data_IF_748616249072
#
_entry.id   IF_748616249072
#
_cell.length_a   1.000
_cell.length_b   1.000
_cell.length_c   1.000
_cell.angle_alpha   90.00
_cell.angle_beta   90.00
_cell.angle_gamma   90.00
#
_symmetry.space_group_name_H-M   'P 1'
#
loop_
_entity.id
_entity.type
_entity.pdbx_description
1 polymer ?
#
# COMPACT_ATOMS: atom_id res chain seq x y z
N UNK A 1 8.30 -17.03 1.33
CA UNK A 1 7.80 -16.68 2.66
C UNK A 1 5.95 -16.32 2.47
N UNK A 2 5.48 -17.03 3.64
CA UNK A 2 4.18 -16.83 3.79
C UNK A 2 3.65 -15.63 4.22
N UNK A 3 3.17 -14.68 3.76
CA UNK A 3 2.70 -13.81 4.24
C UNK A 3 1.06 -13.74 4.72
N UNK A 4 0.53 -14.03 6.18
CA UNK A 4 -0.71 -13.84 6.46
C UNK A 4 -1.24 -13.00 6.17
N UNK A 5 -1.92 -12.69 5.46
CA UNK A 5 -3.24 -11.39 5.45
C UNK A 5 -4.01 -11.66 6.21
N UNK A 6 -3.58 -10.39 7.51
CA UNK A 6 -4.33 -10.47 8.71
C UNK A 6 -6.40 -9.99 8.02
N UNK A 7 -7.01 -11.04 8.34
CA UNK A 7 -8.33 -11.15 8.11
C UNK A 7 -8.91 -9.57 8.23
N UNK A 8 -8.53 -8.81 7.34
CA UNK A 8 -9.27 -7.40 7.37
C UNK A 8 -10.84 -7.82 6.90
N UNK A 9 -11.42 -9.35 6.02
CA UNK A 9 -12.38 -9.51 5.40
C UNK A 9 -13.55 -9.30 6.24
N UNK A 10 -13.58 -9.53 7.43
CA UNK A 10 -14.80 -9.77 8.26
C UNK A 10 -15.73 -8.33 8.81
N UNK A 11 -14.81 -7.10 8.84
CA UNK A 11 -15.21 -5.90 8.84
C UNK A 11 -15.86 -5.14 7.65
N UNK A 12 -15.26 -5.94 6.58
CA UNK A 12 -15.56 -5.17 5.20
C UNK A 12 -17.36 -6.24 4.86
N UNK A 13 -17.52 -7.00 5.52
CA UNK A 13 -18.69 -7.92 4.89
C UNK A 13 -20.05 -7.05 5.86
N UNK A 14 -19.51 -6.67 7.28
CA UNK A 14 -20.75 -5.76 8.12
C UNK A 14 -21.04 -4.55 7.40
N UNK A 15 -20.08 -3.63 6.70
CA UNK A 15 -20.63 -2.33 6.47
C UNK A 15 -21.00 -2.27 4.53
N UNK A 16 -20.43 -3.20 4.46
CA UNK A 16 -21.24 -3.68 2.86
C UNK A 16 -22.68 -3.66 2.76
N UNK A 17 -23.42 -4.39 3.71
CA UNK A 17 -24.96 -5.28 4.19
C UNK A 17 -25.83 -3.58 4.19
N UNK A 18 -25.39 -2.90 4.79
CA UNK A 18 -26.09 -1.89 5.22
C UNK A 18 -25.65 -0.70 4.29
N UNK A 19 -24.80 -0.04 3.34
CA UNK A 19 -24.73 0.50 2.19
C UNK A 19 -24.93 -0.03 0.89
N UNK A 20 -24.71 -0.69 0.38
CA UNK A 20 -24.31 -1.08 -0.87
C UNK A 20 -26.15 -1.27 -1.61
N UNK A 21 -27.24 -1.59 -0.84
CA UNK A 21 -28.44 -1.24 -1.55
C UNK A 21 -28.50 0.04 -2.42
N UNK A 22 -27.85 1.07 -1.42
CA UNK A 22 -28.10 2.73 -2.17
C UNK A 22 -26.93 3.11 -3.33
N UNK A 23 -26.00 2.22 -3.92
CA UNK A 23 -25.35 2.02 -4.72
C UNK A 23 -25.94 1.92 -6.27
N UNK A 24 -25.68 2.97 -7.28
CA UNK A 24 -26.19 2.72 -8.17
C UNK A 24 -25.20 2.64 -9.72
N UNK A 25 -25.36 1.02 -10.22
CA UNK A 25 -24.38 0.54 -11.01
C UNK A 25 -24.83 1.52 -12.47
N UNK A 26 -24.46 1.87 -13.68
CA UNK A 26 -24.57 2.02 -14.88
C UNK A 26 -23.82 1.55 -15.76
N UNK A 27 -24.40 0.84 -17.00
CA UNK A 27 -23.51 0.83 -17.91
C UNK A 27 -23.37 2.09 -19.33
N UNK A 28 -22.14 2.38 -19.88
CA UNK A 28 -21.95 3.21 -21.00
C UNK A 28 -21.02 2.46 -21.57
N UNK A 29 -21.29 2.70 -23.26
CA UNK A 29 -20.27 2.73 -24.11
C UNK A 29 -18.93 3.62 -24.39
N UNK A 30 -18.21 4.08 -24.26
CA UNK A 30 -17.54 4.61 -24.12
C UNK A 30 -16.70 4.42 -25.61
N UNK A 31 -16.12 5.47 -26.34
CA UNK A 31 -15.15 5.00 -27.26
C UNK A 31 -13.88 5.51 -26.90
N UNK A 32 -12.90 4.75 -27.97
CA UNK A 32 -11.23 4.72 -27.28
C UNK A 32 -10.58 6.41 -27.22
N UNK A 33 -10.91 7.17 -28.30
CA UNK A 33 -11.07 8.49 -27.96
C UNK A 33 -11.46 9.19 -26.99
N UNK A 34 -12.91 8.88 -26.50
CA UNK A 34 -13.32 9.60 -25.71
C UNK A 34 -12.71 9.04 -24.33
N UNK A 35 -12.55 8.17 -24.12
CA UNK A 35 -11.42 7.10 -22.93
C UNK A 35 -9.95 8.34 -22.59
N UNK A 36 -9.46 8.04 -23.75
CA UNK A 36 -7.94 9.05 -23.65
C UNK A 36 -8.26 10.45 -23.81
N UNK A 37 -9.00 10.73 -23.69
CA UNK A 37 -9.20 12.44 -23.96
C UNK A 37 -9.90 12.42 -22.23
N UNK A 38 -10.29 11.68 -21.50
CA UNK A 38 -10.51 11.82 -20.30
C UNK A 38 -9.51 11.55 -19.50
N UNK A 39 -8.71 10.72 -19.81
CA UNK A 39 -7.23 10.51 -18.97
C UNK A 39 -6.16 11.62 -19.45
N UNK A 40 -6.30 12.27 -20.65
CA UNK A 40 -5.64 13.67 -21.00
C UNK A 40 -6.20 14.96 -19.56
N UNK A 41 -7.27 15.07 -19.79
CA UNK A 41 -7.96 15.86 -18.60
C UNK A 41 -8.22 15.98 -17.19
N UNK A 42 -7.00 14.55 -16.96
CA UNK A 42 -6.75 13.88 -15.48
C UNK A 42 -7.93 13.92 -15.11
N UNK A 43 -9.36 13.33 -15.91
CA UNK A 43 -10.57 12.85 -15.25
C UNK A 43 -10.17 11.79 -14.32
N UNK A 44 -9.73 10.75 -14.91
CA UNK A 44 -9.24 9.51 -14.34
C UNK A 44 -7.76 9.59 -13.40
N UNK A 45 -7.54 9.44 -12.46
CA UNK A 45 -6.21 9.08 -12.31
C UNK A 45 -5.68 7.57 -12.43
N UNK A 46 -5.39 7.97 -13.92
CA UNK A 46 -4.78 6.38 -14.41
C UNK A 46 -3.24 6.03 -14.16
N UNK A 47 -2.22 7.10 -13.38
CA UNK A 47 -0.99 6.86 -13.75
C UNK A 47 -0.36 7.86 -12.31
N UNK A 48 -1.23 7.32 -11.53
CA UNK A 48 -0.49 8.26 -9.78
C UNK A 48 0.98 7.60 -10.05
N UNK A 49 2.35 8.52 -9.91
CA UNK A 49 3.47 7.91 -9.67
C UNK A 49 3.95 6.67 -9.10
N UNK A 50 3.87 5.93 -8.07
CA UNK A 50 3.50 5.03 -7.85
C UNK A 50 3.14 3.69 -8.26
N UNK A 51 2.14 3.72 -9.36
CA UNK A 51 2.08 2.60 -10.60
C UNK A 51 3.10 2.39 -11.13
N UNK A 52 4.10 2.56 -11.12
CA UNK A 52 5.02 2.56 -12.41
C UNK A 52 5.65 1.19 -11.75
N UNK A 53 5.56 0.65 -10.61
CA UNK A 53 6.11 -0.43 -9.66
C UNK A 53 4.22 -1.88 -10.41
N UNK A 54 3.45 -1.61 -11.19
CA UNK A 54 2.44 -2.79 -11.66
C UNK A 54 2.14 -2.57 -12.92
N UNK A 55 2.23 -2.30 -13.54
CA UNK A 55 2.57 -2.04 -15.40
C UNK A 55 2.53 -3.07 -15.97
N UNK A 56 1.46 -3.66 -16.65
CA UNK A 56 1.46 -4.63 -17.75
C UNK A 56 2.98 -4.73 -18.66
N UNK A 57 3.54 -5.25 -18.36
CA UNK A 57 4.63 -5.26 -19.47
C UNK A 57 4.45 -4.99 -21.17
N UNK A 58 5.36 -4.69 -21.66
CA UNK A 58 4.94 -4.19 -23.42
C UNK A 58 4.08 -5.35 -23.68
N UNK A 59 4.59 -6.58 -23.46
CA UNK A 59 3.31 -7.62 -24.42
C UNK A 59 2.28 -7.50 -23.73
N UNK A 60 2.17 -7.83 -22.68
CA UNK A 60 0.91 -8.09 -22.25
C UNK A 60 -0.32 -6.99 -22.26
N UNK A 61 0.40 -5.41 -22.64
CA UNK A 61 -0.09 -4.21 -23.18
C UNK A 61 -0.49 -4.21 -24.53
N UNK A 62 0.48 -4.93 -25.44
CA UNK A 62 0.66 -5.04 -26.62
C UNK A 62 -0.68 -6.53 -27.18
N UNK A 63 -0.78 -6.97 -26.18
CA UNK A 63 -1.95 -8.34 -26.60
C UNK A 63 -3.39 -7.27 -26.51
N UNK A 64 -3.43 -7.22 -25.50
CA UNK A 64 -4.60 -6.01 -25.22
C UNK A 64 -5.10 -4.86 -26.57
N UNK A 65 -4.10 -4.28 -26.56
CA UNK A 65 -4.53 -3.56 -27.78
C UNK A 65 -4.68 -4.63 -29.30
N UNK A 66 -4.36 -5.27 -29.30
CA UNK A 66 -4.35 -6.23 -30.74
C UNK A 66 -5.91 -6.88 -30.82
N UNK A 67 -6.25 -7.41 -29.11
CA UNK A 67 -7.33 -7.40 -29.07
C UNK A 67 -8.61 -6.41 -29.46
N UNK A 68 -8.21 -4.92 -29.24
CA UNK A 68 -9.09 -4.12 -29.58
C UNK A 68 -9.01 -3.62 -30.93
N UNK A 69 -8.12 -4.08 -31.56
CA UNK A 69 -7.65 -3.90 -33.26
C UNK A 69 -8.87 -5.00 -33.85
N UNK A 70 -9.11 -6.15 -33.23
CA UNK A 70 -9.50 -7.03 -33.90
C UNK A 70 -11.02 -7.20 -33.47
N UNK A 71 -11.38 -6.26 -32.84
CA UNK A 71 -12.91 -6.10 -32.04
C UNK A 71 -13.08 -7.26 -31.61
N UNK A 72 -11.90 -7.98 -30.65
CA UNK A 72 -12.56 -8.79 -29.47
C UNK A 72 -13.13 -8.29 -28.48
N UNK A 73 -14.50 -9.05 -27.72
CA UNK A 73 -14.88 -8.78 -26.44
C UNK A 73 -13.93 -8.83 -25.15
N UNK A 74 -13.56 -7.43 -24.57
CA UNK A 74 -12.63 -7.12 -24.02
C UNK A 74 -13.88 -6.91 -22.44
N UNK A 75 -12.98 -7.21 -20.95
CA UNK A 75 -13.56 -6.92 -20.03
C UNK A 75 -13.85 -5.21 -19.77
N UNK A 76 -15.21 -4.97 -19.54
CA UNK A 76 -15.59 -3.91 -19.07
C UNK A 76 -14.12 -3.10 -18.07
N UNK A 77 -14.40 -1.86 -18.25
CA UNK A 77 -13.61 -1.11 -16.97
C UNK A 77 -14.50 -0.56 -16.06
N UNK A 78 -14.34 -0.75 -15.04
CA UNK A 78 -15.00 -0.06 -13.89
C UNK A 78 -14.80 1.34 -13.00
N UNK A 79 -15.28 2.10 -12.95
CA UNK A 79 -15.23 3.47 -12.38
C UNK A 79 -16.05 3.44 -11.19
N UNK A 80 -15.84 4.33 -10.01
CA UNK A 80 -16.81 5.28 -9.24
C UNK A 80 -16.97 6.62 -9.60
N UNK A 81 -17.80 6.95 -9.10
CA UNK A 81 -17.59 8.62 -9.43
C UNK A 81 -17.35 9.62 -7.68
N UNK A 82 -16.55 10.29 -7.92
CA UNK A 82 -16.01 10.93 -6.75
C UNK A 82 -17.11 11.85 -6.55
N UNK A 83 -17.10 12.61 -5.30
CA UNK A 83 -17.56 13.37 -4.84
C UNK A 83 -17.58 14.41 -4.93
N UNK A 84 -18.40 15.41 -5.63
CA UNK A 84 -18.02 16.43 -6.51
C UNK A 84 -17.07 17.90 -5.38
N UNK A 85 -16.57 17.51 -4.27
CA UNK A 85 -15.67 18.05 -3.33
C UNK A 85 -14.20 17.74 -3.98
N UNK A 86 -14.30 17.16 -4.57
CA UNK A 86 -12.96 16.36 -5.29
C UNK A 86 -12.40 17.20 -6.12
N UNK A 87 -10.96 17.88 -5.75
CA UNK A 87 -10.77 19.26 -6.65
C UNK A 87 -9.95 18.18 -7.75
N UNK A 88 -9.45 17.37 -8.01
CA UNK A 88 -8.34 17.16 -8.94
C UNK A 88 -9.33 15.82 -10.21
N UNK A 89 -9.95 14.70 -9.65
CA UNK A 89 -10.20 13.70 -10.58
C UNK A 89 -11.92 13.48 -9.95
N UNK A 90 -12.44 12.94 -11.29
CA UNK A 90 -13.98 12.85 -10.95
C UNK A 90 -14.52 11.09 -10.97
N UNK A 91 -13.49 10.58 -10.95
CA UNK A 91 -13.56 8.82 -11.02
C UNK A 91 -12.50 8.80 -10.38
N UNK A 92 -12.40 7.53 -9.51
CA UNK A 92 -11.37 6.63 -9.51
C UNK A 92 -11.75 5.07 -9.79
N UNK A 93 -10.51 4.65 -10.55
CA UNK A 93 -10.51 3.71 -11.41
C UNK A 93 -10.34 1.87 -10.15
N UNK A 94 -11.90 1.32 -10.54
CA UNK A 94 -12.28 0.48 -9.96
C UNK A 94 -11.39 -0.76 -10.53
N UNK A 95 -11.53 -0.81 -11.47
CA UNK A 95 -11.28 -2.36 -12.06
C UNK A 95 -10.89 -1.68 -13.81
N UNK A 96 -9.69 -2.17 -14.59
CA UNK A 96 -9.43 -2.06 -15.84
C UNK A 96 -7.91 -1.00 -15.92
N UNK A 97 -7.35 -0.87 -14.69
CA UNK A 97 -6.03 0.69 -14.66
C UNK A 97 -5.38 0.19 -15.76
N UNK A 98 -4.72 -1.55 -15.92
CA UNK A 98 -3.45 -1.47 -16.70
C UNK A 98 -3.64 -1.63 -18.12
N UNK A 99 -5.48 -1.98 -18.59
CA UNK A 99 -6.09 -1.69 -19.37
C UNK A 99 -6.18 -0.06 -20.07
N UNK A 100 -6.79 0.58 -19.30
CA UNK A 100 -6.24 2.36 -19.37
C UNK A 100 -4.87 2.64 -19.76
N UNK A 101 -4.04 2.30 -18.97
CA UNK A 101 -2.82 2.36 -19.12
C UNK A 101 -2.15 2.14 -20.42
N UNK A 102 -2.75 1.38 -20.60
CA UNK A 102 -2.06 0.27 -22.27
C UNK A 102 -2.37 1.43 -23.29
N UNK A 103 -3.79 1.96 -23.00
CA UNK A 103 -4.24 2.79 -23.99
C UNK A 103 -3.60 3.95 -23.96
N UNK A 104 -3.23 4.57 -22.65
CA UNK A 104 -2.67 5.87 -22.65
C UNK A 104 -1.28 5.74 -23.33
N UNK A 105 -0.08 4.86 -22.91
CA UNK A 105 1.00 4.13 -23.39
C UNK A 105 0.95 4.24 -25.28
N UNK A 106 0.29 3.46 -25.41
CA UNK A 106 -0.09 3.46 -26.92
C UNK A 106 -0.37 4.56 -27.63
N UNK A 107 -1.61 4.82 -27.26
CA UNK A 107 -2.42 6.25 -28.19
C UNK A 107 -1.96 7.69 -27.45
N UNK A 108 -1.78 7.70 -26.29
CA UNK A 108 -1.69 9.32 -25.80
C UNK A 108 0.01 9.69 -26.06
N UNK A 109 0.65 8.81 -25.02
CA UNK A 109 1.98 8.85 -25.05
C UNK A 109 2.82 8.40 -25.78
N UNK A 110 2.28 7.38 -26.67
CA UNK A 110 3.12 6.87 -27.91
C UNK A 110 4.23 6.23 -27.69
N UNK A 111 4.78 6.20 -26.76
CA UNK A 111 5.64 5.18 -26.08
C UNK A 111 5.63 3.70 -26.05
N UNK A 112 4.65 2.96 -26.29
CA UNK A 112 4.44 1.58 -26.60
C UNK A 112 4.59 1.23 -27.84
N UNK A 113 5.58 0.18 -28.16
CA UNK A 113 6.19 -0.45 -29.31
C UNK A 113 5.22 -1.60 -29.30
N UNK A 114 4.22 -2.11 -30.25
CA UNK A 114 3.62 -3.57 -29.95
C UNK A 114 4.40 -4.85 -30.54
N UNK A 115 4.55 -5.33 -29.63
CA UNK A 115 5.46 -6.73 -29.05
C UNK A 115 4.94 -8.36 -28.84
N UNK A 116 4.92 -9.31 -29.75
CA UNK A 116 4.43 -10.81 -29.32
C UNK A 116 2.88 -10.55 -29.63
N UNK A 117 2.40 -9.58 -30.81
CA UNK A 117 1.28 -10.34 -31.50
C UNK A 117 1.02 -11.35 -32.24
N UNK A 118 -0.20 -11.93 -31.87
CA UNK A 118 0.07 -13.68 -31.95
C UNK A 118 -0.99 -13.41 -33.13
N UNK A 119 -2.09 -12.44 -33.66
CA UNK A 119 -2.63 -12.58 -34.46
C UNK A 119 -2.38 -10.99 -35.79
N UNK A 120 -2.30 -10.36 -35.08
CA UNK A 120 -1.44 -9.14 -36.05
C UNK A 120 0.04 -8.78 -36.02
N UNK A 121 0.73 -9.65 -36.78
CA UNK A 121 2.13 -10.25 -36.47
C UNK A 121 2.49 -8.87 -37.29
N UNK A 122 1.81 -8.36 -38.70
CA UNK A 122 2.94 -7.09 -39.01
C UNK A 122 2.48 -5.71 -38.28
N UNK A 123 2.16 -6.25 -37.23
CA UNK A 123 2.11 -4.56 -36.22
C UNK A 123 3.34 -4.85 -35.49
N UNK A 124 3.86 -5.71 -35.47
CA UNK A 124 5.13 -6.04 -34.15
C UNK A 124 6.44 -4.98 -34.61
N UNK A 125 6.52 -4.02 -33.53
CA UNK A 125 7.90 -3.49 -33.83
C UNK A 125 7.10 -1.51 -34.19
N UNK A 126 5.67 -1.76 -34.81
CA UNK A 126 4.84 -0.99 -34.64
C UNK A 126 4.90 0.67 -33.51
N UNK A 127 4.46 1.61 -33.72
CA UNK A 127 3.98 2.59 -32.73
C UNK A 127 2.79 3.41 -33.05
N UNK A 128 2.24 3.67 -32.40
CA UNK A 128 0.67 4.19 -32.69
C UNK A 128 0.45 5.18 -33.85
N UNK A 129 1.60 5.90 -34.09
CA UNK A 129 1.91 7.07 -34.81
C UNK A 129 2.07 6.56 -36.74
N UNK A 130 2.43 4.95 -36.10
CA UNK A 130 2.50 4.10 -37.45
C UNK A 130 1.33 3.67 -38.07
N UNK A 131 0.89 2.81 -37.40
CA UNK A 131 -0.57 2.04 -36.98
C UNK A 131 -1.43 2.95 -37.19
N UNK A 132 -2.04 4.65 -36.59
CA UNK A 132 -3.06 5.03 -37.47
C UNK A 132 -3.43 5.62 -38.74
N UNK A 133 -1.99 5.22 -39.21
CA UNK A 133 -1.84 5.70 -41.06
C UNK A 133 -2.59 4.32 -41.65
N UNK A 134 -3.06 3.02 -41.33
CA UNK A 134 -2.80 1.92 -41.99
C UNK A 134 -4.72 2.26 -42.48
N UNK A 135 -5.30 2.22 -43.04
CA UNK A 135 -6.81 2.45 -43.66
C UNK A 135 -7.66 1.64 -42.52
N UNK A 136 -7.23 0.12 -42.11
CA UNK A 136 -7.85 -0.74 -41.50
C UNK A 136 -7.81 -0.40 -39.85
N UNK A 137 -7.12 0.55 -39.41
CA UNK A 137 -6.78 0.88 -38.24
C UNK A 137 -7.41 2.58 -37.69
N UNK A 138 -7.77 3.07 -38.98
CA UNK A 138 -8.18 4.22 -38.69
C UNK A 138 -9.40 4.58 -38.00
N UNK A 139 -10.25 3.49 -37.36
CA UNK A 139 -11.05 3.75 -36.55
C UNK A 139 -10.53 3.23 -35.54
N UNK A 140 -9.33 2.95 -35.12
CA UNK A 140 -9.27 3.39 -33.17
C UNK A 140 -9.92 3.57 -32.29
N UNK A 141 -9.84 5.20 -32.56
CA UNK A 141 -10.70 6.23 -31.60
C UNK A 141 -11.86 6.21 -31.79
N UNK A 142 -12.69 4.93 -32.05
CA UNK A 142 -14.21 4.96 -32.74
C UNK A 142 -14.54 3.26 -31.77
N UNK A 143 -13.67 2.69 -31.49
CA UNK A 143 -13.85 1.25 -31.25
C UNK A 143 -14.48 1.07 -29.89
N UNK A 144 -15.98 1.03 -29.36
CA UNK A 144 -16.07 0.68 -28.47
C UNK A 144 -15.88 0.00 -27.20
N UNK A 145 -15.55 0.66 -26.02
CA UNK A 145 -15.04 0.20 -24.81
C UNK A 145 -15.90 0.30 -23.60
N UNK A 146 -16.67 -0.98 -23.66
CA UNK A 146 -17.70 -0.94 -22.28
C UNK A 146 -17.28 -0.43 -20.50
N UNK A 147 -17.30 0.18 -20.27
CA UNK A 147 -17.36 0.87 -18.63
C UNK A 147 -18.90 0.87 -18.10
N UNK A 148 -18.94 0.59 -16.77
CA UNK A 148 -19.53 0.47 -15.70
C UNK A 148 -19.02 1.42 -14.57
N UNK A 149 -20.02 2.07 -14.07
CA UNK A 149 -19.65 3.36 -13.46
C UNK A 149 -20.94 3.08 -11.91
N UNK A 150 -20.30 3.19 -11.19
CA UNK A 150 -20.86 3.22 -9.42
C UNK A 150 -20.46 4.81 -9.13
N UNK A 151 -22.57 4.72 -8.39
CA UNK A 151 -22.75 6.14 -8.05
C UNK A 151 -23.69 6.27 -6.62
N UNK A 152 -23.28 6.64 -6.29
CA UNK A 152 -24.10 7.25 -4.47
C UNK A 152 -23.54 5.97 -3.46
N UNK A 153 -22.08 5.44 -3.55
CA UNK A 153 -21.56 4.95 -2.67
C UNK A 153 -21.08 5.95 -1.74
N UNK A 154 -22.07 5.55 -0.56
CA UNK A 154 -21.86 6.83 0.71
C UNK A 154 -20.15 6.38 1.71
N UNK A 155 -19.81 5.19 1.41
CA UNK A 155 -18.75 4.92 1.98
C UNK A 155 -17.74 4.04 1.22
N UNK A 156 -16.45 4.75 1.72
CA UNK A 156 -15.26 3.91 0.95
C UNK A 156 -14.90 2.48 1.34
N UNK A 157 -15.55 2.03 2.07
CA UNK A 157 -15.81 0.74 2.18
C UNK A 157 -16.38 -0.22 1.10
N UNK A 158 -17.89 0.25 0.54
CA UNK A 158 -18.37 0.05 -0.41
C UNK A 158 -17.67 -0.04 -1.61
N UNK A 159 -16.91 0.83 -1.53
CA UNK A 159 -16.05 0.82 -2.93
C UNK A 159 -14.83 -0.81 -3.24
N UNK A 160 -14.46 -0.86 -1.40
CA UNK A 160 -13.55 -1.42 -1.32
C UNK A 160 -13.83 -3.28 -1.45
N UNK A 161 -14.99 -3.24 -0.86
CA UNK A 161 -15.77 -4.02 -1.24
C UNK A 161 -16.04 -5.06 -2.92
N UNK A 162 -16.82 -4.04 -3.21
CA UNK A 162 -16.61 -4.00 -5.22
C UNK A 162 -15.81 -4.72 -5.81
N UNK A 163 -14.64 -3.45 -5.28
CA UNK A 163 -13.16 -3.67 -5.78
C UNK A 163 -12.68 -5.02 -5.28
N UNK A 164 -12.36 -5.62 -4.15
CA UNK A 164 -12.27 -7.06 -4.14
C UNK A 164 -12.63 -8.13 -4.25
N UNK A 165 -14.21 -7.85 -4.81
CA UNK A 165 -15.25 -8.91 -5.66
C UNK A 165 -14.90 -8.79 -6.75
N UNK A 166 -14.42 -7.88 -7.44
CA UNK A 166 -13.89 -7.71 -9.15
C UNK A 166 -12.54 -8.55 -9.83
N UNK A 167 -11.78 -8.38 -8.32
CA UNK A 167 -10.56 -8.33 -8.39
C UNK A 167 -10.50 -10.36 -7.68
N UNK A 168 -11.18 -10.55 -6.75
CA UNK A 168 -10.80 -12.03 -6.28
C UNK A 168 -10.76 -13.68 -6.79
N UNK A 169 -10.85 -13.23 -8.40
CA UNK A 169 -10.69 -14.46 -9.81
C UNK A 169 -9.58 -14.25 -10.01
N UNK A 170 -8.38 -13.03 -9.85
CA UNK A 170 -7.10 -13.13 -10.60
C UNK A 170 -6.09 -13.06 -9.31
N UNK A 171 -6.02 -11.68 -8.99
CA UNK A 171 -5.21 -11.54 -7.35
C UNK A 171 -5.91 -10.49 -6.79
N UNK A 172 -6.71 -10.37 -6.02
CA UNK A 172 -7.18 -8.75 -4.95
C UNK A 172 -5.89 -8.38 -4.92
N UNK A 173 -6.18 -6.84 -4.82
CA UNK A 173 -5.66 -5.86 -4.40
C UNK A 173 -5.58 -5.57 -2.93
N UNK A 174 -4.19 -5.69 -2.63
CA UNK A 174 -4.49 -5.24 -1.26
C UNK A 174 -4.63 -3.85 -0.70
N UNK A 175 -5.25 -4.12 0.96
CA UNK A 175 -5.70 -2.88 1.69
C UNK A 175 -4.97 -1.32 1.32
N UNK A 176 -3.80 -1.62 1.16
CA UNK A 176 -2.61 -0.37 0.61
C UNK A 176 -3.28 0.13 -0.64
N UNK A 177 -3.05 -0.71 -1.66
CA UNK A 177 -3.29 -0.54 -3.12
C UNK A 177 -4.66 0.09 -3.05
N UNK A 178 -5.76 -0.41 -2.45
CA UNK A 178 -7.30 0.58 -2.01
C UNK A 178 -7.02 1.87 -1.48
N UNK A 179 -6.34 1.98 -0.46
CA UNK A 179 -5.81 3.04 0.49
C UNK A 179 -5.29 4.23 -0.83
N UNK A 180 -4.28 3.78 -1.17
CA UNK A 180 -3.44 4.82 -2.04
C UNK A 180 -4.68 4.85 -3.40
N UNK A 181 -5.49 4.13 -3.96
CA UNK A 181 -6.51 4.74 -5.00
C UNK A 181 -7.40 5.90 -4.32
N UNK A 182 -7.74 5.82 -2.92
CA UNK A 182 -8.74 6.26 -2.66
C UNK A 182 -8.24 7.59 -1.83
N UNK A 183 -7.46 7.52 -1.28
CA UNK A 183 -6.35 9.03 -0.45
C UNK A 183 -5.18 9.32 -0.76
N UNK A 184 -5.44 9.91 -2.02
CA UNK A 184 -4.40 10.62 -2.50
C UNK A 184 -4.70 11.75 -2.39
N UNK A 185 -2.84 12.56 -2.44
CA UNK A 185 -2.68 13.64 -1.57
C UNK A 185 -1.40 13.73 -1.59
N UNK A 186 -0.48 14.65 -1.23
CA UNK A 186 1.25 15.02 -1.09
C UNK A 186 1.63 14.01 -0.01
N UNK A 187 1.50 13.78 1.29
CA UNK A 187 1.39 12.66 2.09
C UNK A 187 1.64 11.40 1.62
N UNK A 188 0.68 10.90 0.51
CA UNK A 188 1.03 9.55 -0.07
C UNK A 188 2.04 9.27 -1.16
N UNK A 189 2.04 10.21 -1.81
CA UNK A 189 2.83 10.53 -3.30
C UNK A 189 4.60 10.69 -1.85
N UNK A 190 4.54 10.92 -1.24
CA UNK A 190 6.06 11.31 -0.23
C UNK A 190 5.65 10.06 0.45
N UNK A 191 5.39 9.29 0.97
CA UNK A 191 5.49 7.84 0.96
C UNK A 191 5.43 6.40 0.38
N UNK A 192 4.68 6.75 -0.88
CA UNK A 192 5.44 5.76 -1.83
C UNK A 192 6.63 6.23 -2.81
N UNK A 193 7.30 7.15 -2.35
CA UNK A 193 8.68 7.69 -3.10
C UNK A 193 9.83 7.48 -1.93
N UNK A 194 9.33 7.41 -0.56
CA UNK A 194 10.05 7.51 0.60
C UNK A 194 10.21 5.50 0.82
N UNK A 195 9.20 4.93 0.70
CA UNK A 195 9.35 3.45 0.65
C UNK A 195 10.07 3.02 -0.38
N UNK A 196 10.00 3.42 -1.68
CA UNK A 196 10.46 2.89 -3.13
C UNK A 196 11.93 3.18 -3.08
N UNK A 197 12.74 4.30 -1.99
CA UNK A 197 13.84 4.66 -1.79
C UNK A 197 14.47 3.97 -0.38
N UNK A 198 13.81 2.94 0.34
CA UNK A 198 14.16 2.48 1.86
C UNK A 198 15.00 1.21 1.60
N UNK A 199 16.11 1.27 1.29
CA UNK A 199 17.10 -0.59 1.82
C UNK A 199 16.32 -1.04 2.88
N UNK A 200 16.08 -0.56 4.09
CA UNK A 200 15.87 -1.39 4.90
C UNK A 200 14.60 -1.53 4.86
N UNK A 201 13.37 -0.99 4.08
CA UNK A 201 12.35 -2.03 4.25
C UNK A 201 12.32 -3.11 3.62
N UNK A 202 13.38 -2.78 2.08
CA UNK A 202 13.32 -3.51 1.23
C UNK A 202 14.12 -4.79 1.56
N UNK A 203 15.51 -5.06 2.33
CA UNK A 203 15.77 -5.79 3.53
C UNK A 203 14.76 -6.33 4.13
N UNK A 204 13.95 -5.98 5.11
CA UNK A 204 12.75 -6.68 5.49
C UNK A 204 11.41 -7.53 4.74
N UNK A 205 11.23 -6.70 3.82
CA UNK A 205 10.74 -7.52 2.33
C UNK A 205 11.52 -8.82 1.98
N UNK A 206 12.56 -8.48 1.67
CA UNK A 206 13.50 -9.00 0.67
C UNK A 206 13.31 -9.27 -0.35
N UNK A 207 13.39 -7.99 -0.64
CA UNK A 207 13.00 -7.58 -2.41
C UNK A 207 14.15 -6.75 -2.58
N UNK A 208 14.42 -6.39 -4.05
CA UNK A 208 15.79 -5.23 -4.39
C UNK A 208 15.17 -4.29 -5.42
N UNK A 209 13.70 -4.19 -5.54
CA UNK A 209 13.24 -3.93 -6.19
C UNK A 209 11.89 -2.83 -5.19
N UNK A 210 11.38 -1.55 -5.34
CA UNK A 210 9.96 -1.32 -5.17
C UNK A 210 8.80 -2.51 -4.85
N UNK A 211 8.04 -2.98 -4.03
CA UNK A 211 7.04 -4.20 -4.26
C UNK A 211 6.16 -3.47 -4.91
N UNK A 212 5.70 -4.07 -6.12
CA UNK A 212 4.21 -4.00 -6.77
C UNK A 212 3.53 -3.80 -6.36
N UNK A 213 3.15 -4.68 -5.04
CA UNK A 213 1.90 -4.57 -4.17
C UNK A 213 1.90 -3.67 -3.05
N UNK A 214 2.96 -2.54 -3.23
CA UNK A 214 2.73 -1.36 -2.21
C UNK A 214 3.58 -1.75 -0.49
N UNK A 215 3.46 -3.40 -0.15
CA UNK A 215 3.98 -3.66 0.76
C UNK A 215 4.90 -2.97 1.75
N UNK A 216 5.90 -2.64 1.03
CA UNK A 216 6.73 -1.39 1.84
C UNK A 216 6.33 -0.32 1.92
N UNK A 217 5.58 0.52 1.26
CA UNK A 217 4.47 1.44 1.74
C UNK A 217 3.92 1.63 2.82
N UNK A 218 2.60 -0.17 2.82
CA UNK A 218 2.21 -0.43 3.83
C UNK A 218 3.08 -0.42 5.03
N UNK A 219 3.71 -0.83 5.08
CA UNK A 219 4.74 -1.43 6.13
C UNK A 219 5.31 -0.23 7.18
N UNK A 220 5.97 1.13 5.66
CA UNK A 220 6.27 2.25 6.57
C UNK A 220 5.34 3.51 6.85
N UNK A 221 4.01 3.15 6.68
CA UNK A 221 3.02 4.12 7.08
C UNK A 221 2.37 3.07 7.90
N UNK A 222 2.16 2.26 8.10
CA UNK A 222 2.25 1.59 9.74
C UNK A 222 3.31 2.01 10.80
N UNK A 223 4.45 2.13 10.52
CA UNK A 223 5.60 2.59 11.50
C UNK A 223 5.30 4.12 11.74
N UNK A 224 5.18 4.90 10.63
CA UNK A 224 4.70 6.32 10.95
C UNK A 224 3.45 6.37 11.67
N UNK A 225 2.46 5.74 11.14
CA UNK A 225 0.86 5.94 12.15
C UNK A 225 1.58 5.64 13.68
N UNK A 226 1.82 4.33 14.08
CA UNK A 226 2.07 4.07 15.50
C UNK A 226 3.28 5.00 15.95
N UNK A 227 3.94 5.18 15.25
CA UNK A 227 5.12 6.71 15.69
C UNK A 227 4.06 7.87 16.41
N UNK A 228 3.40 8.52 15.60
CA UNK A 228 2.89 9.68 15.43
C UNK A 228 1.41 9.72 16.04
N UNK A 229 0.48 8.84 16.16
CA UNK A 229 -0.82 8.94 16.37
C UNK A 229 -1.53 7.54 16.98
N UNK A 230 -0.32 6.72 17.67
CA UNK A 230 -0.14 5.69 18.37
C UNK A 230 -1.70 5.64 19.75
N UNK A 231 -1.90 7.02 20.05
CA UNK A 231 -2.91 6.93 21.53
C UNK A 231 -4.02 7.39 20.60
N UNK A 232 -4.28 7.44 18.84
CA UNK A 232 -5.32 7.28 18.23
C UNK A 232 -5.92 5.46 18.17
N UNK A 233 -5.11 5.25 18.32
CA UNK A 233 -5.62 3.93 17.91
C UNK A 233 -6.63 3.01 18.67
N UNK A 234 -7.75 2.68 18.17
CA UNK A 234 -8.93 1.69 18.62
C UNK A 234 -9.07 0.33 18.18
N UNK A 235 -8.14 -0.37 17.82
CA UNK A 235 -7.53 -1.70 17.61
C UNK A 235 -8.67 -1.93 15.74
N UNK A 236 -8.89 -1.11 15.28
CA UNK A 236 -9.30 -1.41 14.34
C UNK A 236 -7.92 -0.53 13.13
N UNK A 237 -7.17 -1.61 12.86
CA UNK A 237 -5.70 -0.73 12.05
C UNK A 237 -5.72 -0.19 10.49
N UNK A 238 -6.75 -0.50 10.02
CA UNK A 238 -7.32 -0.55 8.81
C UNK A 238 -7.66 1.36 8.71
N UNK A 239 -8.42 1.60 9.56
CA UNK A 239 -9.27 2.44 10.16
C UNK A 239 -8.26 3.41 10.53
N UNK A 240 -7.69 2.87 11.49
CA UNK A 240 -6.45 4.10 12.14
C UNK A 240 -5.21 4.56 10.87
N UNK A 241 -4.97 3.51 9.84
CA UNK A 241 -3.69 4.12 8.89
C UNK A 241 -4.69 5.02 7.98
N UNK A 242 -6.00 4.60 7.24
CA UNK A 242 -7.24 5.50 6.54
C UNK A 242 -7.19 6.80 7.25
N UNK A 243 -7.21 6.82 8.38
CA UNK A 243 -7.69 8.07 8.76
C UNK A 243 -6.01 8.58 9.16
N UNK A 244 -5.00 8.11 9.43
CA UNK A 244 -3.89 8.88 9.37
C UNK A 244 -3.54 9.09 8.16
N UNK A 245 -3.52 8.66 7.16
CA UNK A 245 -3.14 9.39 5.95
C UNK A 245 -4.11 10.07 5.28
N UNK A 246 -5.21 10.22 5.28
CA UNK A 246 -6.63 11.57 5.43
C UNK A 246 -5.73 12.71 6.36
N UNK A 247 -5.02 12.75 7.65
CA UNK A 247 -5.42 14.19 8.39
C UNK A 247 -3.73 14.70 7.40
N UNK A 248 -2.28 13.55 7.64
CA UNK A 248 -1.58 13.67 6.87
C UNK A 248 -1.58 14.79 5.24
N UNK A 249 -2.54 14.18 4.65
CA UNK A 249 -2.93 14.39 3.51
C UNK A 249 -2.95 15.93 3.47
N UNK A 250 -4.16 16.52 4.17
CA UNK A 250 -5.10 17.14 4.80
C UNK A 250 -4.05 18.54 5.29
N UNK A 251 -2.95 18.31 5.96
CA UNK A 251 -2.10 19.45 6.76
C UNK A 251 -0.20 18.71 6.11
N UNK A 252 -0.46 18.73 4.76
CA UNK A 252 0.80 18.70 4.09
C UNK A 252 1.37 19.57 3.72
N UNK A 253 2.36 20.63 4.50
CA UNK A 253 2.95 21.56 4.32
C UNK A 253 4.47 20.62 4.28
N UNK A 254 5.17 21.81 4.24
CA UNK A 254 7.24 21.85 4.16
C UNK A 254 7.60 21.35 5.86
N UNK A 255 6.71 22.13 6.90
CA UNK A 255 7.02 21.81 8.08
C UNK A 255 6.46 20.51 8.38
N UNK A 256 5.18 19.90 8.17
CA UNK A 256 4.74 18.45 8.30
C UNK A 256 5.82 17.37 7.77
N UNK A 257 6.00 17.92 6.50
CA UNK A 257 7.15 16.61 5.54
C UNK A 257 8.82 16.70 6.47
N UNK A 258 9.11 18.05 6.75
CA UNK A 258 10.17 17.73 7.60
C UNK A 258 10.26 17.28 8.98
N UNK A 259 8.97 17.32 9.45
CA UNK A 259 8.88 16.00 10.40
C UNK A 259 8.82 14.78 10.35
N UNK A 260 7.71 14.18 9.39
CA UNK A 260 7.75 12.73 9.11
C UNK A 260 9.05 12.42 8.61
N UNK A 261 10.04 13.27 7.46
CA UNK A 261 11.29 12.86 7.30
C UNK A 261 12.34 12.92 8.25
N UNK A 262 12.19 13.42 9.23
CA UNK A 262 12.73 13.17 10.62
C UNK A 262 12.37 11.39 10.74
N UNK A 263 11.03 11.27 11.14
CA UNK A 263 10.51 9.98 11.64
C UNK A 263 10.99 9.00 10.97
N UNK A 264 10.80 9.42 9.61
CA UNK A 264 11.43 7.71 8.85
C UNK A 264 13.04 7.63 9.18
N UNK A 265 13.91 8.69 9.16
CA UNK A 265 15.05 8.29 9.36
C UNK A 265 15.34 7.81 10.70
N UNK A 266 14.72 7.96 11.74
CA UNK A 266 14.72 7.75 12.91
C UNK A 266 14.18 6.19 13.29
N UNK A 267 12.99 5.73 12.02
CA UNK A 267 12.65 4.73 11.74
C UNK A 267 13.70 3.73 11.10
N UNK A 268 14.30 4.37 10.08
CA UNK A 268 15.58 3.67 9.40
C UNK A 268 16.71 3.35 10.24
N UNK A 269 16.87 3.99 11.10
CA UNK A 269 17.84 3.82 12.42
C UNK A 269 17.61 2.77 13.32
N UNK A 270 16.12 2.87 13.69
CA UNK A 270 15.53 1.45 14.66
C UNK A 270 15.87 0.36 13.87
N UNK A 271 16.15 0.29 12.22
CA UNK A 271 15.37 -1.40 11.69
C UNK A 271 16.95 -1.28 11.62
N UNK A 272 18.03 -0.83 11.54
CA UNK A 272 19.50 -1.02 11.42
C UNK A 272 19.96 -1.78 12.81
N UNK A 273 19.60 -0.85 13.86
CA UNK A 273 20.25 -1.43 14.72
C UNK A 273 19.32 -2.78 15.44
N UNK A 274 17.33 -3.15 15.21
CA UNK A 274 17.38 -4.20 15.40
C UNK A 274 17.97 -5.36 14.58
N UNK A 275 18.64 -4.81 13.26
CA UNK A 275 19.65 -6.03 12.57
C UNK A 275 20.87 -5.98 12.69
N UNK A 276 21.39 -5.20 13.86
CA UNK A 276 22.78 -5.39 14.19
C UNK A 276 22.54 -6.29 15.63
N UNK A 277 21.88 -5.99 16.43
CA UNK A 277 21.19 -6.72 17.74
C UNK A 277 21.05 -8.57 17.28
N UNK A 278 19.62 -8.60 16.56
CA UNK A 278 19.08 -9.98 15.72
C UNK A 278 19.86 -10.28 14.48
N UNK A 279 20.74 -10.35 13.72
CA UNK A 279 21.08 -10.31 12.44
C UNK A 279 19.68 -10.33 11.96
N UNK A 280 20.02 -12.10 11.22
CA UNK A 280 18.69 -12.71 10.21
C UNK A 280 17.24 -12.74 11.15
N UNK A 281 17.43 -12.37 12.09
CA UNK A 281 16.23 -12.90 13.26
C UNK A 281 15.64 -11.97 13.51
N UNK A 282 15.93 -10.83 13.14
CA UNK A 282 15.17 -9.41 13.60
C UNK A 282 13.80 -9.21 13.02
N UNK A 283 13.01 -9.21 13.88
CA UNK A 283 11.63 -9.21 13.80
C UNK A 283 10.83 -10.30 13.57
N UNK A 284 11.44 -11.52 14.36
CA UNK A 284 11.35 -12.80 14.05
C UNK A 284 10.34 -13.10 15.44
N UNK A 285 9.72 -13.95 16.06
CA UNK A 285 8.83 -14.39 17.17
C UNK A 285 10.20 -15.35 17.36
N UNK A 286 10.56 -15.56 19.04
CA UNK A 286 11.02 -16.96 19.20
C UNK A 286 10.17 -17.73 19.91
N UNK A 287 10.24 -18.77 19.29
CA UNK A 287 9.75 -20.60 20.32
C UNK A 287 10.31 -21.19 21.07
N UNK A 288 10.44 -21.19 21.87
CA UNK A 288 11.42 -22.17 22.52
C UNK A 288 13.35 -21.86 22.58
N UNK A 289 13.20 -20.13 22.31
CA UNK A 289 14.83 -19.87 22.16
C UNK A 289 14.99 -19.13 20.97
N UNK A 290 14.32 -20.32 20.07
CA UNK A 290 14.38 -20.19 18.73
C UNK A 290 13.81 -19.75 17.59
N UNK A 291 14.26 -18.62 16.66
CA UNK A 291 13.45 -18.18 16.09
C UNK A 291 12.84 -19.02 14.86
N UNK A 292 11.46 -18.32 14.50
CA UNK A 292 10.84 -18.73 13.80
C UNK A 292 11.07 -19.07 11.98
N UNK A 293 11.74 -17.95 11.88
CA UNK A 293 12.18 -17.67 10.21
C UNK A 293 10.91 -16.87 10.12
N UNK A 294 10.23 -16.60 10.40
CA UNK A 294 9.04 -15.42 10.04
C UNK A 294 8.91 -14.10 10.48
N UNK A 295 8.89 -12.92 9.72
CA UNK A 295 8.27 -11.90 9.71
C UNK A 295 7.19 -11.76 10.82
N UNK A 296 7.01 -10.81 11.87
CA UNK A 296 6.04 -10.61 12.39
C UNK A 296 5.61 -9.08 12.24
N UNK A 297 4.54 -8.58 11.76
CA UNK A 297 4.65 -7.07 11.89
C UNK A 297 3.93 -6.09 13.67
N UNK A 298 3.64 -7.45 14.69
CA UNK A 298 3.94 -6.73 16.50
C UNK A 298 5.27 -6.71 16.72
N UNK A 299 5.84 -7.48 16.50
CA UNK A 299 7.06 -7.13 16.99
C UNK A 299 7.91 -6.52 16.32
N UNK A 300 7.74 -6.19 14.71
CA UNK A 300 8.23 -5.12 14.18
C UNK A 300 8.37 -3.67 14.65
N UNK A 301 6.74 -3.32 15.13
CA UNK A 301 6.70 -2.18 15.64
C UNK A 301 6.72 -1.71 16.88
N UNK A 302 6.78 -2.88 17.88
CA UNK A 302 7.18 -2.83 19.15
C UNK A 302 8.90 -2.47 19.42
N UNK A 303 9.37 -3.66 18.37
CA UNK A 303 11.21 -2.76 18.68
C UNK A 303 11.63 -1.55 17.85
N UNK A 304 10.81 -0.81 16.33
CA UNK A 304 10.85 0.46 16.13
C UNK A 304 10.17 1.39 17.02
N UNK A 305 9.34 1.16 17.58
CA UNK A 305 9.06 2.37 18.77
C UNK A 305 9.86 2.68 19.89
N UNK A 306 10.60 1.47 19.96
CA UNK A 306 11.64 1.42 21.16
C UNK A 306 12.85 1.83 20.67
N UNK A 307 13.40 1.58 19.88
CA UNK A 307 15.18 1.64 19.14
C UNK A 307 14.74 2.87 18.31
N UNK A 308 13.92 3.74 18.30
CA UNK A 308 13.68 4.77 16.79
C UNK A 308 14.52 6.22 18.02
N UNK A 309 14.71 6.31 19.22
CA UNK A 309 15.19 7.07 19.78
C UNK A 309 16.72 6.65 20.05
N UNK A 310 17.14 7.72 19.45
CA UNK A 310 18.73 7.62 19.65
C UNK A 310 19.50 7.69 20.84
N UNK A 311 19.26 8.00 21.78
CA UNK A 311 19.41 8.01 23.30
C UNK A 311 19.36 6.60 23.72
N UNK A 312 18.71 5.67 23.21
CA UNK A 312 17.82 4.25 23.35
C UNK A 312 19.04 3.55 22.79
N UNK A 313 19.46 3.81 21.13
CA UNK A 313 20.28 3.22 20.59
C UNK A 313 21.71 3.59 21.59
N UNK A 314 21.92 4.42 21.78
CA UNK A 314 23.32 4.58 22.81
C UNK A 314 23.98 4.08 23.80
N UNK A 315 23.01 3.83 24.50
CA UNK A 315 22.64 3.57 25.50
C UNK A 315 22.55 1.74 25.31
N UNK A 316 22.17 1.14 24.50
CA UNK A 316 22.11 -0.42 24.29
C UNK A 316 22.74 -0.45 23.23
N UNK A 317 24.22 -0.02 22.95
CA UNK A 317 25.20 -0.22 22.22
C UNK A 317 26.37 -1.34 23.05
N UNK A 318 26.57 -2.30 22.67
CA UNK A 318 27.89 -3.06 22.93
C UNK A 318 26.67 -4.09 24.10
N UNK A 319 25.32 -3.95 23.96
CA UNK A 319 24.66 -4.95 25.21
C UNK A 319 23.63 -5.93 24.04
N UNK A 320 24.47 -6.34 23.55
CA UNK A 320 23.74 -7.16 22.16
C UNK A 320 22.45 -8.39 22.64
N UNK A 321 23.80 -9.11 23.91
CA UNK A 321 23.11 -10.76 24.03
C UNK A 321 22.36 -10.30 24.94
N UNK A 322 22.15 -9.35 25.88
CA UNK A 322 21.58 -8.82 26.80
C UNK A 322 19.93 -8.77 26.49
N UNK A 323 20.17 -7.72 25.48
CA UNK A 323 19.10 -7.30 24.77
C UNK A 323 18.02 -8.39 24.03
N UNK A 324 18.82 -9.52 23.31
CA UNK A 324 18.91 -10.92 22.55
C UNK A 324 17.82 -12.00 23.97
N UNK A 325 18.65 -11.55 25.13
CA UNK A 325 18.07 -12.72 26.33
C UNK A 325 16.94 -12.26 27.00
N UNK A 326 16.74 -10.41 27.01
CA UNK A 326 15.97 -9.71 27.35
C UNK A 326 14.61 -10.32 25.99
N UNK A 327 14.89 -10.07 25.56
CA UNK A 327 13.77 -10.17 24.17
C UNK A 327 13.23 -11.85 24.12
N UNK A 328 13.81 -12.59 24.15
CA UNK A 328 13.71 -14.32 24.53
C UNK A 328 12.97 -15.00 25.91
N UNK A 329 13.34 -13.78 27.00
CA UNK A 329 12.38 -13.92 28.15
C UNK A 329 10.96 -13.36 28.40
N UNK A 330 10.94 -11.91 27.17
CA UNK A 330 9.34 -11.78 27.39
C UNK A 330 8.81 -12.53 26.66
N UNK A 331 9.26 -13.36 25.42
CA UNK A 331 8.86 -14.29 24.95
C UNK A 331 8.05 -15.38 25.53
N UNK A 332 8.85 -16.03 26.51
CA UNK A 332 8.51 -17.07 27.51
C UNK A 332 7.26 -16.34 28.71
N UNK A 333 6.79 -15.08 28.38
CA UNK A 333 5.70 -14.94 29.13
C UNK A 333 3.98 -15.25 28.33
N UNK A 334 3.12 -15.94 28.65
CA UNK A 334 2.18 -16.40 27.59
C UNK A 334 1.27 -15.20 27.56
N UNK A 335 1.23 -14.56 28.36
CA UNK A 335 0.62 -13.31 28.16
C UNK A 335 1.20 -12.58 27.31
N UNK A 336 2.38 -12.05 27.30
CA UNK A 336 3.14 -10.82 26.26
C UNK A 336 3.23 -12.32 24.89
N UNK A 337 3.26 -13.34 24.71
CA UNK A 337 3.30 -13.93 23.87
C UNK A 337 2.31 -13.80 22.80
N UNK A 338 0.98 -14.42 23.71
CA UNK A 338 -0.03 -14.10 23.18
C UNK A 338 -0.09 -12.59 22.04
N UNK A 339 0.29 -11.59 22.61
CA UNK A 339 -0.37 -10.13 22.18
C UNK A 339 0.93 -9.86 20.76
N UNK A 340 1.65 -11.03 20.47
CA UNK A 340 2.41 -11.14 19.48
C UNK A 340 2.29 -12.26 18.64
N UNK A 341 0.59 -13.25 18.92
CA UNK A 341 0.33 -14.25 18.11
C UNK A 341 -1.22 -13.85 17.53
N UNK A 342 -2.10 -13.86 19.02
CA UNK A 342 -3.29 -14.04 18.48
C UNK A 342 -3.91 -13.18 18.93
N UNK A 343 -3.54 -11.83 19.42
CA UNK A 343 -4.62 -10.73 19.78
C UNK A 343 -3.99 -9.44 19.52
N UNK A 344 -3.29 -9.83 18.15
CA UNK A 344 -2.30 -8.53 17.92
C UNK A 344 -2.85 -7.22 17.71
N UNK A 345 -4.52 -6.97 17.26
CA UNK A 345 -5.12 -6.32 16.76
C UNK A 345 -5.12 -4.94 18.27
N UNK A 346 -5.83 -5.63 19.21
CA UNK A 346 -6.11 -4.93 20.49
C UNK A 346 -5.76 -3.84 20.60
N UNK A 347 -6.11 -2.56 21.42
CA UNK A 347 -4.99 -1.70 21.87
C UNK A 347 -4.95 -1.90 23.27
N UNK A 348 -4.74 -2.72 24.08
CA UNK A 348 -4.29 -3.52 25.11
C UNK A 348 -3.11 -4.08 24.54
N UNK A 349 -3.24 -5.14 23.58
CA UNK A 349 -2.59 -5.61 22.93
C UNK A 349 -1.17 -4.82 22.12
N UNK A 350 -1.75 -4.03 21.57
CA UNK A 350 -0.32 -3.11 20.74
C UNK A 350 -0.29 -2.53 22.44
N UNK A 351 -0.36 -2.20 23.65
CA UNK A 351 0.59 -1.11 24.22
C UNK A 351 0.85 -2.17 25.12
N UNK A 352 0.44 -3.23 25.85
CA UNK A 352 0.97 -3.99 26.44
C UNK A 352 2.74 -4.92 25.42
N UNK A 353 2.61 -4.75 24.55
CA UNK A 353 3.85 -5.48 23.87
C UNK A 353 5.01 -4.35 24.08
N UNK A 354 4.59 -3.36 23.31
CA UNK A 354 5.35 -2.11 23.29
C UNK A 354 5.99 -1.90 24.49
N UNK A 355 4.75 -1.72 25.70
CA UNK A 355 5.34 -1.80 27.11
C UNK A 355 6.78 -2.74 27.82
N UNK A 356 5.95 -3.89 27.52
CA UNK A 356 6.84 -4.90 27.68
C UNK A 356 8.20 -5.09 27.41
N UNK A 357 8.10 -4.62 26.04
CA UNK A 357 9.55 -4.26 25.45
C UNK A 357 10.49 -3.23 25.61
N UNK A 358 9.96 -2.45 26.10
CA UNK A 358 9.99 -1.06 26.24
C UNK A 358 11.45 -1.09 27.70
N UNK A 359 10.03 -1.63 28.67
CA UNK A 359 10.56 -2.42 30.18
C UNK A 359 11.71 -3.34 30.36
N UNK A 360 11.88 -4.02 29.04
CA UNK A 360 12.76 -5.19 29.15
C UNK A 360 14.06 -4.57 28.85
N UNK A 361 14.08 -2.90 27.19
CA UNK A 361 15.25 -2.96 27.00
C UNK A 361 15.81 -1.80 28.33
N UNK A 362 14.87 -0.59 29.01
CA UNK A 362 14.90 -0.43 30.14
C UNK A 362 16.01 -0.95 31.32
N UNK A 363 15.53 -1.95 31.60
CA UNK A 363 16.39 -2.89 32.45
C UNK A 363 17.92 -3.07 31.62
N UNK A 364 18.29 -3.12 30.75
CA UNK A 364 18.96 -3.48 30.02
C UNK A 364 19.92 -2.42 29.98
N UNK A 365 19.10 -1.34 29.51
CA UNK A 365 20.18 0.03 29.59
C UNK A 365 19.95 0.95 30.74
N UNK A 366 19.51 0.61 32.00
CA UNK A 366 19.41 0.98 33.16
C UNK A 366 18.51 2.22 33.34
N UNK A 367 16.70 2.31 32.45
CA UNK A 367 16.39 3.66 32.20
C UNK A 367 14.87 3.01 32.53
N UNK A 368 14.19 3.95 33.60
CA UNK A 368 13.08 3.33 33.79
C UNK A 368 11.81 4.09 32.93
N UNK A 369 12.61 5.16 32.52
CA UNK A 369 11.56 6.49 31.33
C UNK A 369 10.96 5.99 29.78
N UNK A 370 12.11 4.89 29.53
CA UNK A 370 11.09 4.59 28.40
C UNK A 370 9.89 3.66 28.36
N UNK A 371 9.12 3.05 29.17
CA UNK A 371 7.64 2.84 28.67
C UNK A 371 6.49 4.63 28.82
N UNK A 372 7.00 5.35 29.09
CA UNK A 372 6.61 6.49 28.61
C UNK A 372 7.19 7.05 27.59
N UNK A 373 8.23 7.04 26.99
CA UNK A 373 8.64 7.68 25.85
C UNK A 373 7.98 7.00 24.63
N UNK A 374 8.03 5.51 24.93
CA UNK A 374 7.54 4.41 23.75
C UNK A 374 5.80 5.30 23.08
N UNK A 375 5.40 5.59 24.20
CA UNK A 375 3.99 5.86 23.86
C UNK A 375 3.21 7.18 22.98
N UNK A 376 4.02 7.98 22.12
CA UNK A 376 3.59 9.00 21.10
C UNK A 376 4.88 9.65 20.86
N UNK A 377 5.44 10.51 20.19
CA UNK A 377 5.64 11.51 19.76
C UNK A 377 4.95 12.40 18.80
N UNK A 378 3.92 12.85 19.44
CA UNK A 378 2.62 13.94 18.81
C UNK A 378 3.79 15.11 17.44
N UNK A 379 2.91 14.85 16.65
CA UNK A 379 3.10 16.02 15.44
C UNK A 379 3.29 17.25 16.03
N UNK A 380 3.79 18.39 16.26
CA UNK A 380 3.89 20.36 16.93
C UNK A 380 3.20 20.60 15.44
#
# INVERSE_FOLDING_TARGET
MLWQEENEDDELRDATREFLPDTVVWATDWTTGALLEQISREIFDVDPPFQRRSAWNDVRSSLYIESLLLGCPVPPITLAELPRSSEKHQYVVIDGKQRLGALKRFALDRVLKLRGLETLKELNGLRFSDVEKLPEFSRFSNLPIRTMVMRNWQRDEVLQFVFHRLNSQVTPLSTHELRRSLLTGPFTTYLDEASARSPQIQRILNIREPDFRLRDAELLLRAIAFTCFMSKYKGNLKKFLDTTTRNLNSRWDSKVEKQISDVVTDLHAAIEFTYEIFGSAAFQRYDAGVPTGRFNRAIFDSMILVFRYQEVRQAARGRTEDLRDAFIDIMQDPEVSGWFEATTKTPEAVQGRVSAWAKAVGVVVERDDLPLLARSTPLR
#
